data_IF_953145184863
#
_entry.id   IF_953145184863
#
_cell.length_a   1.000
_cell.length_b   1.000
_cell.length_c   1.000
_cell.angle_alpha   90.00
_cell.angle_beta   90.00
_cell.angle_gamma   90.00
#
_symmetry.space_group_name_H-M   'P 1'
#
loop_
_entity.id
_entity.type
_entity.pdbx_description
1 polymer ?
#
# COMPACT_ATOMS: atom_id res chain seq x y z
N UNK A 1 36.94 8.33 -16.14
CA UNK A 1 37.13 7.80 -14.71
C UNK A 1 35.72 8.02 -14.33
N UNK A 2 35.10 7.04 -14.14
CA UNK A 2 33.67 6.59 -13.56
C UNK A 2 34.81 6.21 -11.95
N UNK A 3 34.45 7.41 -11.01
CA UNK A 3 35.35 7.18 -9.48
C UNK A 3 34.54 6.07 -8.69
N UNK A 4 35.26 5.33 -7.78
CA UNK A 4 34.91 4.29 -7.14
C UNK A 4 33.53 4.58 -6.30
N UNK A 5 32.98 5.85 -6.50
CA UNK A 5 31.50 6.77 -5.55
C UNK A 5 30.50 5.68 -5.58
N UNK A 6 30.07 5.85 -7.06
CA UNK A 6 29.01 4.84 -7.85
C UNK A 6 28.95 3.25 -7.07
N UNK A 7 29.81 2.49 -7.27
CA UNK A 7 30.01 1.00 -6.32
C UNK A 7 29.71 1.10 -5.09
N UNK A 8 30.52 1.93 -4.10
CA UNK A 8 30.09 2.33 -2.71
C UNK A 8 28.68 2.58 -2.47
N UNK A 9 28.13 3.74 -3.37
CA UNK A 9 26.71 3.90 -3.12
C UNK A 9 25.74 2.55 -4.00
N UNK A 10 25.82 2.18 -4.79
CA UNK A 10 24.94 0.85 -5.15
C UNK A 10 25.08 -0.30 -3.98
N UNK A 11 26.37 -0.16 -3.60
CA UNK A 11 26.64 -1.62 -2.12
C UNK A 11 25.96 -0.77 -1.36
N UNK A 12 25.78 0.42 -1.04
CA UNK A 12 25.06 0.67 0.06
C UNK A 12 23.56 0.55 -0.20
N UNK A 13 23.01 0.62 -0.98
CA UNK A 13 21.52 0.44 -1.61
C UNK A 13 21.28 -1.69 -1.51
N UNK A 14 22.62 -2.29 -1.70
CA UNK A 14 22.62 -3.75 -1.67
C UNK A 14 22.53 -4.23 -0.07
N UNK A 15 22.90 -2.80 0.78
CA UNK A 15 23.32 -3.09 2.34
C UNK A 15 21.72 -3.02 2.58
N UNK A 16 21.16 -2.29 2.74
CA UNK A 16 19.51 -2.13 3.15
C UNK A 16 19.38 -3.44 2.49
N UNK A 17 19.01 -4.01 1.43
CA UNK A 17 18.36 -5.16 0.90
C UNK A 17 18.63 -6.42 2.22
N UNK A 18 19.94 -5.70 2.49
CA UNK A 18 20.97 -7.14 3.38
C UNK A 18 21.12 -7.40 4.54
N UNK A 19 20.74 -5.93 5.13
CA UNK A 19 20.52 -5.68 7.14
C UNK A 19 19.63 -6.29 7.37
N UNK A 20 19.24 -7.59 7.14
CA UNK A 20 17.67 -8.35 8.73
C UNK A 20 18.65 -9.50 8.14
N UNK A 21 20.01 -10.23 8.74
CA UNK A 21 20.40 -11.50 8.96
C UNK A 21 20.31 -11.59 10.82
N UNK A 22 19.55 -12.29 11.44
CA UNK A 22 19.70 -13.04 12.08
C UNK A 22 18.76 -14.65 12.53
N UNK A 23 19.53 -15.36 12.73
CA UNK A 23 18.52 -16.85 12.61
C UNK A 23 17.39 -17.02 13.95
N UNK A 24 16.39 -17.28 13.34
CA UNK A 24 15.60 -18.26 15.07
C UNK A 24 15.07 -19.87 14.30
N UNK A 25 15.71 -20.92 14.61
CA UNK A 25 15.59 -22.22 14.14
C UNK A 25 14.32 -22.07 15.35
N UNK A 26 12.83 -22.71 14.78
CA UNK A 26 12.22 -23.32 15.48
C UNK A 26 12.09 -24.90 15.33
N UNK A 27 12.35 -26.05 16.04
CA UNK A 27 12.28 -27.11 15.92
C UNK A 27 11.20 -27.11 15.16
N UNK A 28 11.05 -28.20 13.99
CA UNK A 28 9.60 -28.90 13.31
C UNK A 28 9.07 -30.20 14.35
N UNK A 29 7.99 -29.49 15.26
CA UNK A 29 6.59 -31.07 15.54
C UNK A 29 6.00 -31.23 14.50
N UNK A 30 6.97 -33.06 14.22
CA UNK A 30 6.11 -33.60 13.09
C UNK A 30 3.86 -34.03 14.27
N UNK A 31 3.16 -33.22 13.19
CA UNK A 31 2.25 -33.83 13.39
C UNK A 31 1.41 -34.59 12.66
N UNK A 32 0.40 -35.51 12.25
CA UNK A 32 0.22 -36.62 11.70
C UNK A 32 -1.14 -35.75 10.73
N UNK A 33 -1.61 -36.07 9.70
CA UNK A 33 -2.58 -35.84 9.24
C UNK A 33 -4.17 -36.16 9.47
N UNK A 34 -5.11 -35.47 10.18
CA UNK A 34 -6.27 -35.98 9.94
C UNK A 34 -7.22 -35.80 8.55
N UNK A 35 -7.53 -36.64 8.04
CA UNK A 35 -8.88 -36.05 6.85
C UNK A 35 -9.47 -35.63 7.39
N UNK A 36 -10.11 -34.45 7.21
CA UNK A 36 -11.58 -34.36 7.30
C UNK A 36 -12.43 -33.68 5.92
N UNK A 37 -12.99 -33.75 6.35
CA UNK A 37 -14.30 -33.07 5.08
C UNK A 37 -13.74 -31.61 4.61
N UNK A 38 -14.32 -31.12 3.63
CA UNK A 38 -13.70 -29.79 2.91
C UNK A 38 -14.90 -28.81 3.39
N UNK A 39 -14.84 -27.76 5.02
CA UNK A 39 -16.00 -27.07 4.68
C UNK A 39 -15.77 -25.75 3.67
N UNK A 40 -16.49 -26.28 2.82
CA UNK A 40 -16.72 -24.51 1.97
C UNK A 40 -17.24 -23.28 2.52
N UNK A 41 -16.32 -22.92 2.93
CA UNK A 41 -17.38 -20.72 3.71
C UNK A 41 -18.62 -20.79 2.96
N UNK A 42 -19.39 -20.63 3.51
CA UNK A 42 -20.84 -20.19 2.65
C UNK A 42 -20.74 -18.69 2.26
N UNK A 43 -20.27 -18.83 1.43
CA UNK A 43 -20.55 -16.75 0.92
C UNK A 43 -20.02 -16.75 -0.82
N UNK A 44 -21.19 -17.78 -1.78
CA UNK A 44 -21.06 -17.79 -3.00
C UNK A 44 -22.34 -17.61 -3.11
N UNK A 45 -23.27 -17.88 -2.20
CA UNK A 45 -25.01 -17.80 -2.39
C UNK A 45 -25.65 -16.22 -2.54
N UNK A 46 -25.16 -15.82 -1.98
CA UNK A 46 -26.24 -13.97 -1.12
C UNK A 46 -25.28 -13.14 -2.05
N UNK A 47 -24.21 -13.11 -2.38
CA UNK A 47 -23.58 -11.90 -3.54
C UNK A 47 -23.94 -12.37 -4.94
N UNK A 48 -24.03 -11.08 -6.06
CA UNK A 48 -23.42 -10.48 -6.83
C UNK A 48 -22.38 -9.89 -7.48
N UNK A 49 -21.23 -10.53 -8.12
CA UNK A 49 -20.39 -10.41 -8.67
C UNK A 49 -19.74 -9.47 -9.70
N UNK A 50 -18.82 -8.23 -10.21
CA UNK A 50 -18.66 -7.48 -10.77
C UNK A 50 -17.49 -7.36 -11.20
N UNK A 51 -16.92 -7.97 -12.37
CA UNK A 51 -15.47 -7.47 -12.79
C UNK A 51 -15.08 -6.77 -14.21
N UNK A 52 -14.19 -5.99 -14.44
CA UNK A 52 -13.72 -5.10 -15.44
C UNK A 52 -12.39 -4.52 -15.22
N UNK A 53 -11.97 -3.73 -15.95
CA UNK A 53 -11.05 -3.08 -16.12
C UNK A 53 -11.60 -0.90 -15.55
N UNK A 54 -10.81 -0.46 -14.94
CA UNK A 54 -10.52 1.09 -14.77
C UNK A 54 -9.54 1.65 -15.70
N UNK A 55 -9.29 1.96 -16.91
CA UNK A 55 -8.42 3.11 -17.77
C UNK A 55 -9.40 4.45 -17.73
N UNK A 56 -8.04 5.18 -18.37
CA UNK A 56 -7.88 6.48 -18.89
C UNK A 56 -8.46 6.20 -19.99
N UNK A 57 -9.58 7.48 -19.96
CA UNK A 57 -10.42 7.70 -21.07
C UNK A 57 -9.30 7.81 -22.42
N UNK A 58 -8.57 8.50 -22.68
CA UNK A 58 -7.89 9.38 -23.58
C UNK A 58 -6.55 8.07 -23.94
N UNK A 59 -5.93 7.70 -22.80
CA UNK A 59 -4.15 6.79 -23.55
C UNK A 59 -5.00 4.83 -23.72
N UNK A 60 -5.88 5.03 -22.34
CA UNK A 60 -6.20 3.73 -22.31
C UNK A 60 -5.59 2.83 -21.04
N UNK A 61 -4.55 3.72 -20.10
CA UNK A 61 -4.15 2.88 -19.47
C UNK A 61 -4.39 2.49 -18.23
N UNK A 62 -4.24 1.33 -17.63
CA UNK A 62 -4.55 1.25 -16.49
C UNK A 62 -4.99 1.82 -15.25
N UNK A 63 -5.55 2.53 -14.44
CA UNK A 63 -5.77 3.69 -13.16
C UNK A 63 -5.60 2.19 -12.01
N UNK A 64 -4.18 2.39 -11.89
CA UNK A 64 -4.17 1.90 -10.65
C UNK A 64 -4.85 2.26 -9.78
N UNK A 65 -4.90 1.19 -8.22
CA UNK A 65 -6.05 1.66 -6.94
C UNK A 65 -7.17 2.89 -7.38
N UNK A 66 -7.47 3.12 -8.65
CA UNK A 66 -9.01 3.21 -9.20
C UNK A 66 -9.99 2.84 -7.65
N UNK A 67 -10.48 3.83 -7.10
CA UNK A 67 -11.61 3.73 -6.10
C UNK A 67 -12.71 3.37 -6.58
N UNK A 68 -13.56 2.13 -6.25
CA UNK A 68 -15.07 2.04 -6.59
C UNK A 68 -15.75 1.90 -5.78
N UNK A 69 -16.73 2.94 -5.34
CA UNK A 69 -17.61 2.59 -3.76
C UNK A 69 -18.43 2.63 -4.22
N UNK A 70 -19.87 1.40 -3.47
CA UNK A 70 -21.54 1.46 -3.76
C UNK A 70 -21.76 2.72 -2.85
N UNK A 71 -22.89 3.72 -3.75
CA UNK A 71 -23.01 4.85 -3.03
C UNK A 71 -23.94 4.58 -1.69
N UNK A 72 -24.34 4.91 -0.44
CA UNK A 72 -24.65 4.58 0.25
C UNK A 72 -24.24 3.75 1.27
N UNK A 73 -23.63 2.61 0.87
CA UNK A 73 -23.19 1.65 1.99
C UNK A 73 -21.02 1.69 2.00
N UNK A 74 -21.52 0.58 2.68
CA UNK A 74 -19.53 0.83 2.74
C UNK A 74 -18.90 -0.60 2.28
N UNK A 75 -19.38 -0.87 0.87
CA UNK A 75 -19.11 -1.27 -0.28
C UNK A 75 -18.21 -1.07 -1.00
N UNK A 76 -17.09 -1.01 -0.92
CA UNK A 76 -15.89 -0.41 -1.71
C UNK A 76 -14.93 -1.52 -2.49
N UNK A 77 -13.99 -1.38 -3.16
CA UNK A 77 -13.07 -2.29 -4.13
C UNK A 77 -12.04 -1.06 -4.19
N UNK A 78 -10.62 -1.59 -4.74
CA UNK A 78 -9.73 -0.43 -5.64
C UNK A 78 -9.33 -1.80 -6.71
N UNK A 79 -9.16 -1.25 -7.85
CA UNK A 79 -8.51 -1.87 -8.98
C UNK A 79 -7.04 -2.08 -8.51
N UNK A 80 -6.06 -3.19 -8.90
CA UNK A 80 -4.94 -3.33 -9.30
C UNK A 80 -4.40 -2.67 -10.16
N UNK A 81 -2.89 -3.28 -9.95
CA UNK A 81 -1.89 -2.49 -11.74
C UNK A 81 -2.00 -2.61 -12.28
N UNK A 82 -2.87 -3.69 -13.22
CA UNK A 82 -3.24 -3.73 -14.16
C UNK A 82 -4.87 -2.97 -14.26
N UNK A 83 -5.22 -1.61 -13.57
CA UNK A 83 -6.63 -1.72 -13.33
C UNK A 83 -7.54 -3.02 -13.20
N UNK A 84 -7.68 -3.75 -13.17
CA UNK A 84 -8.65 -4.66 -13.11
C UNK A 84 -9.25 -4.60 -11.59
N UNK A 85 -10.79 -4.79 -10.96
CA UNK A 85 -11.17 -4.71 -10.31
C UNK A 85 -12.17 -6.41 -10.02
N UNK A 86 -12.55 -6.14 -8.85
CA UNK A 86 -13.98 -7.15 -8.36
C UNK A 86 -14.49 -6.44 -7.31
N UNK A 87 -16.51 -6.31 -7.65
CA UNK A 87 -16.80 -5.57 -6.55
C UNK A 87 -17.88 -6.71 -6.54
N UNK A 88 -17.97 -6.90 -5.16
CA UNK A 88 -19.10 -8.05 -4.61
C UNK A 88 -19.92 -6.84 -4.22
N UNK A 89 -21.49 -7.50 -4.24
CA UNK A 89 -22.64 -6.92 -3.63
C UNK A 89 -23.78 -7.65 -3.42
N UNK A 90 -24.62 -7.63 -2.15
CA UNK A 90 -25.50 -8.50 -2.06
C UNK A 90 -26.58 -8.27 -2.58
N UNK A 91 -27.13 -9.26 -2.91
CA UNK A 91 -28.38 -9.51 -3.75
C UNK A 91 -29.47 -8.26 -3.47
N UNK A 92 -29.65 -8.39 -2.47
CA UNK A 92 -30.81 -7.41 -1.56
C UNK A 92 -30.59 -5.77 -2.24
N UNK A 93 -29.17 -5.82 -2.26
CA UNK A 93 -29.51 -3.98 -2.91
C UNK A 93 -29.71 -3.85 -4.40
N UNK A 94 -30.59 -2.84 -4.31
CA UNK A 94 -31.33 -2.39 -5.24
C UNK A 94 -30.00 -2.40 -6.82
N UNK A 95 -31.07 -2.54 -8.20
CA UNK A 95 -30.29 -2.28 -8.93
C UNK A 95 -29.70 -0.98 -9.35
N UNK A 96 -30.58 -0.58 -8.99
CA UNK A 96 -30.54 1.29 -9.42
C UNK A 96 -29.61 2.18 -7.97
N UNK A 97 -29.05 1.39 -7.48
CA UNK A 97 -28.25 1.96 -6.77
C UNK A 97 -26.83 2.25 -7.70
N UNK A 98 -25.98 3.68 -7.29
CA UNK A 98 -25.24 4.03 -7.86
C UNK A 98 -23.29 3.39 -7.39
N UNK A 99 -22.89 3.37 -8.49
CA UNK A 99 -21.21 3.06 -8.35
C UNK A 99 -20.64 4.07 -8.93
N UNK A 100 -19.94 4.46 -7.91
CA UNK A 100 -18.93 5.94 -8.10
C UNK A 100 -17.69 5.54 -7.83
N UNK A 101 -17.22 5.78 -9.10
CA UNK A 101 -15.83 5.22 -9.76
C UNK A 101 -14.77 6.80 -9.32
N UNK A 102 -13.75 6.57 -9.03
CA UNK A 102 -12.88 7.88 -8.24
C UNK A 102 -11.13 7.54 -8.54
N UNK A 103 -10.34 8.11 -9.00
CA UNK A 103 -9.15 8.53 -9.46
C UNK A 103 -8.32 9.76 -8.85
N UNK A 104 -7.40 9.89 -8.48
CA UNK A 104 -6.64 11.50 -8.19
C UNK A 104 -6.30 12.02 -9.82
N UNK A 105 -6.79 13.23 -9.57
CA UNK A 105 -6.79 13.85 -10.93
C UNK A 105 -7.75 13.70 -12.16
N UNK A 106 -8.59 13.33 -11.47
CA UNK A 106 -9.57 12.12 -12.72
C UNK A 106 -11.22 12.58 -12.03
N UNK A 107 -12.13 13.07 -13.48
CA UNK A 107 -13.17 13.16 -13.31
C UNK A 107 -14.10 12.17 -12.17
N UNK A 108 -14.70 12.35 -11.77
CA UNK A 108 -15.49 11.16 -10.65
C UNK A 108 -16.91 10.46 -11.79
N UNK A 109 -16.96 9.52 -11.72
CA UNK A 109 -17.91 9.03 -13.04
C UNK A 109 -19.06 7.40 -11.95
N UNK A 110 -19.95 8.17 -11.93
CA UNK A 110 -21.12 7.37 -11.63
C UNK A 110 -21.67 6.38 -12.54
N UNK A 111 -22.05 5.24 -12.67
CA UNK A 111 -22.71 4.16 -13.08
C UNK A 111 -23.64 3.45 -12.23
N UNK A 112 -24.85 3.07 -13.12
CA UNK A 112 -26.08 2.20 -12.30
C UNK A 112 -25.62 0.69 -11.84
N UNK A 113 -26.23 0.11 -11.06
CA UNK A 113 -25.60 -1.27 -10.57
C UNK A 113 -26.15 -1.61 -12.12
N UNK A 114 -27.34 -1.53 -12.28
CA UNK A 114 -27.95 -2.47 -13.67
C UNK A 114 -27.02 -2.53 -14.85
N UNK A 115 -25.96 -1.02 -14.96
CA UNK A 115 -25.72 -0.65 -16.12
C UNK A 115 -23.71 -2.12 -16.10
N UNK A 116 -23.75 -2.56 -15.03
CA UNK A 116 -22.34 -3.48 -14.76
C UNK A 116 -23.23 -4.54 -15.28
N UNK A 117 -21.91 -5.02 -16.37
CA UNK A 117 -22.05 -6.74 -16.43
C UNK A 117 -21.33 -7.78 -15.37
N UNK A 118 -21.93 -9.06 -15.41
CA UNK A 118 -20.85 -9.82 -14.18
C UNK A 118 -19.50 -10.27 -14.81
N UNK A 119 -19.03 -9.66 -15.74
CA UNK A 119 -17.97 -9.53 -15.94
C UNK A 119 -17.10 -8.29 -17.19
N UNK A 120 -16.33 -8.52 -17.54
CA UNK A 120 -15.58 -8.10 -19.18
C UNK A 120 -15.93 -6.61 -18.74
N UNK A 121 -16.18 -5.79 -17.25
CA UNK A 121 -16.25 -4.18 -17.92
C UNK A 121 -15.28 -3.21 -18.29
N UNK A 122 -16.05 -2.02 -18.47
CA UNK A 122 -14.79 -1.09 -19.11
C UNK A 122 -15.14 0.31 -18.63
N UNK A 123 -14.20 0.40 -17.50
CA UNK A 123 -14.99 1.78 -16.91
C UNK A 123 -13.77 2.79 -17.25
N UNK A 124 -13.93 4.06 -17.94
CA UNK A 124 -13.31 4.64 -18.67
C UNK A 124 -13.41 6.19 -17.64
N UNK A 125 -12.42 6.68 -17.13
CA UNK A 125 -12.29 7.43 -16.23
C UNK A 125 -11.80 8.63 -17.33
N UNK A 126 -12.33 10.28 -17.42
CA UNK A 126 -11.49 10.75 -18.07
C UNK A 126 -10.47 11.80 -17.55
N UNK A 127 -9.45 12.47 -17.75
CA UNK A 127 -8.93 13.40 -17.10
C UNK A 127 -9.54 14.75 -16.64
N UNK A 128 -9.25 14.79 -15.32
CA UNK A 128 -9.58 16.42 -14.95
C UNK A 128 -8.68 17.43 -15.25
N UNK A 129 -8.97 17.59 -16.58
CA UNK A 129 -8.30 19.02 -16.94
C UNK A 129 -8.79 20.09 -16.91
N UNK A 130 -7.92 20.76 -16.19
CA UNK A 130 -8.00 22.52 -16.17
C UNK A 130 -7.88 23.40 -17.06
N UNK A 131 -8.79 23.92 -17.42
CA UNK A 131 -8.45 24.96 -18.92
C UNK A 131 -7.88 25.98 -18.07
N UNK A 132 -6.46 26.23 -17.69
CA UNK A 132 -5.47 27.75 -17.01
C UNK A 132 -6.55 28.86 -17.51
N UNK A 133 -7.57 29.54 -17.23
CA UNK A 133 -7.64 30.96 -17.55
C UNK A 133 -6.67 31.94 -16.87
N UNK A 134 -5.13 31.80 -17.53
CA UNK A 134 -4.17 32.85 -17.11
C UNK A 134 -3.87 32.91 -15.80
N UNK A 135 -3.28 31.97 -15.10
CA UNK A 135 -2.94 31.47 -14.12
C UNK A 135 -1.21 31.72 -14.50
N UNK A 136 -0.34 32.87 -14.06
CA UNK A 136 1.07 33.01 -13.93
C UNK A 136 1.93 31.23 -13.46
N UNK A 137 1.17 29.89 -14.06
CA UNK A 137 1.74 28.93 -13.58
C UNK A 137 2.62 28.78 -15.37
N UNK A 138 3.80 29.34 -15.29
CA UNK A 138 4.74 29.29 -16.55
C UNK A 138 5.21 27.52 -16.34
N UNK A 139 4.95 26.42 -17.52
CA UNK A 139 5.47 25.47 -17.69
C UNK A 139 6.87 25.18 -16.79
N UNK A 140 6.77 24.72 -16.18
CA UNK A 140 8.07 24.83 -15.07
C UNK A 140 8.54 23.01 -15.64
N UNK A 141 10.12 23.15 -16.02
CA UNK A 141 10.30 21.89 -16.04
C UNK A 141 10.53 20.94 -15.30
N UNK A 142 10.13 19.37 -15.69
CA UNK A 142 9.56 18.24 -14.70
C UNK A 142 10.85 18.28 -13.82
N UNK A 143 12.13 18.23 -13.88
CA UNK A 143 13.23 18.15 -13.11
C UNK A 143 13.55 19.55 -12.14
N UNK A 144 12.96 20.32 -13.02
CA UNK A 144 12.44 21.62 -11.58
C UNK A 144 11.65 21.39 -11.00
N UNK A 145 10.83 20.96 -10.99
CA UNK A 145 9.05 20.86 -10.33
C UNK A 145 9.84 19.82 -8.82
N UNK A 146 11.08 19.00 -9.61
CA UNK A 146 11.29 17.88 -8.33
C UNK A 146 12.45 18.32 -7.54
N UNK A 147 13.45 19.34 -8.11
CA UNK A 147 14.57 19.65 -7.38
C UNK A 147 13.37 20.86 -6.71
N UNK A 148 12.25 21.74 -6.74
CA UNK A 148 11.96 22.62 -5.75
C UNK A 148 11.18 21.77 -4.49
N UNK A 149 10.68 20.48 -4.69
CA UNK A 149 9.98 19.56 -4.11
C UNK A 149 10.99 19.13 -2.78
N UNK A 150 12.13 18.69 -3.68
CA UNK A 150 13.12 18.40 -2.20
C UNK A 150 13.88 19.87 -1.89
N UNK A 151 14.12 20.94 -2.35
CA UNK A 151 14.28 22.35 -1.29
C UNK A 151 13.55 22.23 -0.27
N UNK A 152 12.25 22.25 -1.03
CA UNK A 152 11.42 22.87 0.27
C UNK A 152 10.63 22.10 0.89
N UNK A 153 11.37 20.50 1.18
CA UNK A 153 10.94 19.48 2.06
C UNK A 153 10.72 19.79 3.75
N UNK A 154 11.84 20.64 3.97
CA UNK A 154 11.90 21.10 5.29
C UNK A 154 10.42 21.98 5.56
N UNK A 155 10.53 22.58 4.91
CA UNK A 155 9.34 24.13 4.58
C UNK A 155 8.03 23.60 4.92
N UNK A 156 7.96 22.30 3.51
CA UNK A 156 6.52 21.52 3.65
C UNK A 156 6.09 20.01 4.95
N UNK A 157 6.91 20.05 5.03
CA UNK A 157 6.50 18.57 6.02
C UNK A 157 6.66 18.92 7.41
N UNK A 158 6.39 18.11 7.87
CA UNK A 158 6.77 17.88 9.97
C UNK A 158 8.39 17.78 10.00
N UNK A 159 8.50 18.85 10.90
CA UNK A 159 9.58 18.93 11.49
C UNK A 159 9.93 18.19 13.00
N UNK A 160 9.16 17.98 13.56
CA UNK A 160 8.90 17.86 14.82
C UNK A 160 8.53 15.97 14.83
N UNK A 161 8.91 15.62 16.14
CA UNK A 161 8.77 13.94 16.19
C UNK A 161 7.00 13.74 16.39
N UNK A 162 6.39 12.65 15.82
CA UNK A 162 4.87 12.31 15.67
C UNK A 162 4.64 11.13 16.91
N UNK A 163 3.55 11.07 17.07
CA UNK A 163 2.70 9.94 17.96
C UNK A 163 1.68 9.19 17.09
N UNK A 164 1.31 8.54 16.33
CA UNK A 164 0.61 8.17 15.14
C UNK A 164 0.05 6.86 15.79
N UNK A 165 -1.51 7.20 15.51
CA UNK A 165 -1.95 5.58 15.90
C UNK A 165 -2.70 5.08 14.72
N UNK A 166 -1.73 4.16 14.08
CA UNK A 166 -2.43 3.91 12.69
C UNK A 166 -3.16 2.19 12.89
N UNK A 167 -4.58 2.25 11.85
CA UNK A 167 -4.61 0.85 11.36
C UNK A 167 -4.08 0.22 10.17
N UNK A 168 -3.29 -0.60 10.69
CA UNK A 168 -2.73 -1.83 9.73
C UNK A 168 -3.80 -2.78 9.36
N UNK A 169 -3.36 -3.26 7.59
CA UNK A 169 -3.72 -4.46 7.20
C UNK A 169 -3.10 -5.21 5.99
N UNK A 170 -2.92 -6.50 6.42
CA UNK A 170 -1.82 -7.29 5.55
C UNK A 170 -3.21 -8.63 5.12
N UNK A 171 -3.28 -8.91 3.33
CA UNK A 171 -3.61 -9.79 3.02
C UNK A 171 -2.53 -10.78 2.25
N UNK A 172 -2.98 -11.61 1.66
CA UNK A 172 -2.42 -12.81 0.90
C UNK A 172 -3.73 -13.59 0.33
N UNK A 173 -3.95 -13.55 -1.21
CA UNK A 173 -4.74 -14.21 -1.69
C UNK A 173 -3.70 -14.93 -2.79
N UNK A 174 -4.40 -16.50 -2.66
CA UNK A 174 -3.80 -17.28 -3.59
C UNK A 174 -5.48 -17.49 -4.76
N UNK A 175 -4.98 -16.83 -6.04
CA UNK A 175 -5.72 -16.52 -7.37
C UNK A 175 -6.93 -15.53 -6.86
N UNK A 176 -7.98 -16.32 -6.29
CA UNK A 176 -9.02 -15.37 -5.91
C UNK A 176 -9.32 -15.38 -4.08
N UNK A 177 -9.08 -15.97 -3.09
CA UNK A 177 -9.52 -16.77 -2.47
C UNK A 177 -8.30 -16.30 -1.32
N UNK A 178 -8.65 -15.82 0.10
CA UNK A 178 -8.17 -14.93 0.55
C UNK A 178 -7.37 -16.42 1.19
N UNK A 179 -6.04 -15.82 1.53
CA UNK A 179 -5.86 -17.02 2.27
C UNK A 179 -4.66 -16.77 3.94
N UNK A 180 -5.06 -15.45 4.07
CA UNK A 180 -4.26 -15.02 4.98
C UNK A 180 -5.17 -13.36 5.34
N UNK A 181 -5.47 -13.04 6.17
CA UNK A 181 -5.70 -11.77 7.07
C UNK A 181 -5.29 -11.41 8.12
N UNK A 182 -4.35 -10.51 8.27
CA UNK A 182 -4.01 -9.50 9.75
C UNK A 182 -4.12 -8.46 9.59
N UNK A 183 -4.97 -8.05 11.02
CA UNK A 183 -5.14 -7.02 10.95
C UNK A 183 -4.39 -6.00 12.55
N UNK A 184 -3.87 -4.80 12.42
CA UNK A 184 -3.42 -4.44 14.08
C UNK A 184 -3.71 -2.89 13.85
N UNK A 185 -3.74 -2.47 14.87
CA UNK A 185 -3.71 -0.96 15.77
C UNK A 185 -2.04 -1.14 16.27
N UNK A 186 -1.98 -0.19 15.50
CA UNK A 186 -0.37 0.19 15.76
C UNK A 186 -0.09 1.54 16.28
N UNK A 187 0.83 1.56 17.24
CA UNK A 187 1.50 2.88 17.35
C UNK A 187 2.60 3.11 16.89
N UNK A 188 2.78 4.59 16.11
CA UNK A 188 4.17 5.02 15.41
C UNK A 188 4.47 6.09 15.90
N UNK A 189 6.26 6.04 16.56
CA UNK A 189 6.42 7.22 17.02
C UNK A 189 7.39 7.65 15.15
N UNK A 190 6.98 8.63 15.20
CA UNK A 190 7.19 8.92 13.35
C UNK A 190 8.47 9.67 13.68
N UNK A 191 9.40 10.11 13.29
CA UNK A 191 10.54 11.00 13.45
C UNK A 191 10.28 12.40 12.79
N UNK A 192 10.75 13.29 12.87
CA UNK A 192 11.08 14.35 12.10
C UNK A 192 11.54 14.13 10.32
N UNK A 193 11.05 15.07 9.56
CA UNK A 193 11.37 14.74 8.13
C UNK A 193 12.70 14.90 7.78
N UNK A 194 13.35 15.63 8.26
CA UNK A 194 14.84 15.91 8.32
C UNK A 194 15.87 15.16 8.77
N UNK A 195 15.06 14.39 9.60
CA UNK A 195 16.16 12.95 10.57
C UNK A 195 16.47 11.85 9.63
N UNK A 196 17.44 11.47 9.54
CA UNK A 196 17.67 10.04 8.79
C UNK A 196 17.44 8.76 10.25
N UNK A 197 16.79 9.09 11.35
CA UNK A 197 16.60 7.85 12.23
C UNK A 197 15.14 7.15 11.89
N UNK A 198 15.13 6.07 11.63
CA UNK A 198 14.30 5.12 11.37
C UNK A 198 13.02 5.43 12.88
N UNK A 199 12.08 5.19 12.18
CA UNK A 199 10.53 5.32 12.62
C UNK A 199 10.82 4.14 13.67
N UNK A 200 10.25 4.23 14.77
CA UNK A 200 9.47 3.53 15.97
C UNK A 200 8.16 3.04 15.65
N UNK A 201 7.78 1.66 16.27
CA UNK A 201 6.92 1.19 15.85
C UNK A 201 6.24 0.35 17.32
N UNK A 202 4.87 0.07 17.50
CA UNK A 202 4.83 -0.56 18.90
C UNK A 202 3.51 -0.75 18.65
N UNK A 203 3.52 -2.38 18.82
CA UNK A 203 1.94 -2.95 18.20
C UNK A 203 0.88 -2.66 19.56
N UNK A 204 -0.23 -2.07 19.18
CA UNK A 204 -1.13 -1.85 20.23
C UNK A 204 -2.19 -3.36 20.47
N UNK A 205 -2.65 -3.41 19.24
CA UNK A 205 -3.69 -4.80 19.44
C UNK A 205 -3.49 -4.94 18.00
N UNK A 206 -3.68 -6.76 18.02
CA UNK A 206 -3.90 -7.10 16.61
C UNK A 206 -4.80 -8.06 16.48
N UNK A 207 -5.34 -9.02 15.39
CA UNK A 207 -5.85 -9.90 14.88
C UNK A 207 -5.77 -10.72 13.80
N UNK A 208 -5.54 -12.05 13.57
CA UNK A 208 -5.16 -12.72 12.66
C UNK A 208 -6.50 -13.66 12.24
N UNK A 209 -6.70 -14.03 10.99
CA UNK A 209 -7.75 -14.84 10.26
C UNK A 209 -6.76 -15.27 9.15
N UNK A 210 -6.55 -16.65 9.32
CA UNK A 210 -5.35 -17.09 8.10
C UNK A 210 -5.50 -18.74 8.41
N UNK A 211 -6.47 -19.41 7.22
CA UNK A 211 -6.59 -20.62 6.79
C UNK A 211 -5.28 -20.97 5.81
N UNK A 212 -4.02 -21.63 6.50
CA UNK A 212 -2.50 -21.89 6.27
C UNK A 212 -2.41 -23.28 5.05
N UNK A 213 -4.12 -23.90 5.73
CA UNK A 213 -4.20 -25.52 4.96
C UNK A 213 -4.30 -25.21 3.43
N UNK A 214 -4.99 -23.85 2.98
CA UNK A 214 -4.88 -23.52 2.08
C UNK A 214 -3.88 -23.01 0.97
N UNK A 215 -2.52 -22.56 1.73
CA UNK A 215 -1.32 -22.23 1.58
C UNK A 215 -0.67 -24.00 0.77
N UNK A 216 -1.42 -24.37 -0.53
CA UNK A 216 -1.00 -25.13 -0.93
C UNK A 216 0.83 -25.01 -0.83
N UNK A 217 2.08 -25.42 -0.16
CA UNK A 217 3.13 -25.75 0.04
C UNK A 217 3.85 -25.25 1.14
N UNK A 218 4.55 -25.98 1.94
CA UNK A 218 6.27 -25.11 2.25
C UNK A 218 6.52 -24.19 2.33
N UNK A 219 6.11 -22.99 3.22
CA UNK A 219 6.02 -22.22 3.02
C UNK A 219 7.23 -20.95 2.56
N UNK A 220 6.73 -20.42 1.21
CA UNK A 220 7.72 -19.55 0.90
C UNK A 220 7.64 -17.91 1.94
N UNK A 221 8.41 -17.33 2.43
CA UNK A 221 8.15 -16.24 3.15
C UNK A 221 8.84 -14.86 2.39
N UNK A 222 7.85 -14.20 1.94
CA UNK A 222 8.01 -12.56 1.53
C UNK A 222 8.45 -11.85 3.05
N UNK A 223 9.66 -11.00 2.43
CA UNK A 223 9.96 -9.59 3.12
C UNK A 223 8.73 -8.70 2.95
N UNK A 224 8.37 -8.31 4.47
CA UNK A 224 7.09 -7.36 4.25
C UNK A 224 6.83 -7.00 6.06
N UNK A 225 5.64 -6.77 6.37
CA UNK A 225 5.12 -6.45 7.59
C UNK A 225 4.79 -4.79 8.33
N UNK A 226 4.31 -4.47 8.94
CA UNK A 226 3.95 -3.30 9.02
C UNK A 226 4.74 -2.17 8.62
N UNK A 227 6.26 -2.25 9.04
CA UNK A 227 7.51 -1.51 9.00
C UNK A 227 7.57 -1.28 7.38
N UNK A 228 7.30 -1.79 6.48
CA UNK A 228 7.10 -2.06 5.09
C UNK A 228 6.37 -1.05 4.37
N UNK A 229 5.18 -0.49 5.22
CA UNK A 229 4.19 0.42 5.04
C UNK A 229 4.80 1.52 5.40
N UNK A 230 5.53 1.79 6.20
CA UNK A 230 5.88 3.34 6.50
C UNK A 230 7.44 3.44 5.94
N UNK A 231 7.98 3.01 4.96
CA UNK A 231 8.96 2.84 3.78
C UNK A 231 8.20 3.49 2.87
N UNK A 232 7.35 3.32 2.33
CA UNK A 232 6.60 3.62 1.47
C UNK A 232 6.22 5.25 1.33
N UNK A 233 6.66 5.95 2.37
CA UNK A 233 6.88 7.35 2.89
C UNK A 233 8.34 8.13 1.89
N UNK A 234 7.89 8.11 0.40
CA UNK A 234 9.18 8.54 -0.39
C UNK A 234 9.89 9.73 0.38
N UNK A 235 8.72 11.03 0.69
CA UNK A 235 9.42 11.94 1.83
C UNK A 235 10.02 12.14 2.88
N UNK A 236 9.84 10.97 3.36
CA UNK A 236 10.77 10.61 4.88
C UNK A 236 11.78 9.79 4.53
N UNK A 237 12.11 8.32 3.36
CA UNK A 237 12.84 7.67 3.95
C UNK A 237 14.46 8.52 2.80
N UNK A 238 15.57 8.50 3.38
CA UNK A 238 16.76 8.67 2.20
C UNK A 238 17.17 8.22 0.96
N UNK A 239 16.57 7.18 0.67
CA UNK A 239 16.86 5.99 -0.73
C UNK A 239 15.74 6.54 -1.65
N UNK A 240 14.53 7.24 -1.28
CA UNK A 240 13.62 7.86 -2.33
C UNK A 240 13.57 7.84 -3.17
N UNK A 241 12.90 7.95 -4.63
CA UNK A 241 13.01 8.60 -5.59
C UNK A 241 13.31 10.28 -5.08
N UNK A 242 12.53 10.64 -4.18
CA UNK A 242 12.64 12.34 -4.08
C UNK A 242 13.92 12.41 -3.16
N UNK A 243 14.95 12.48 -3.74
CA UNK A 243 16.78 12.48 -3.64
C UNK A 243 17.22 12.95 -4.56
N UNK A 244 18.08 14.29 -4.57
CA UNK A 244 18.93 15.01 -5.52
C UNK A 244 19.82 14.02 -5.84
N UNK A 245 20.45 12.97 -5.20
CA UNK A 245 21.44 11.89 -6.28
C UNK A 245 20.67 11.15 -7.45
N UNK A 246 19.71 10.29 -6.30
CA UNK A 246 18.91 9.58 -6.94
C UNK A 246 18.03 10.07 -8.48
N UNK A 247 17.44 11.18 -8.41
CA UNK A 247 16.85 11.98 -9.65
C UNK A 247 17.84 11.76 -10.83
N UNK A 248 18.86 11.63 -10.80
CA UNK A 248 19.77 11.29 -11.86
C UNK A 248 19.49 9.93 -12.87
N UNK A 249 18.51 8.89 -11.98
CA UNK A 249 18.64 7.56 -12.69
C UNK A 249 17.18 7.21 -13.38
N UNK A 250 16.43 8.54 -13.10
CA UNK A 250 14.99 8.91 -13.94
C UNK A 250 14.63 9.71 -14.81
N UNK A 251 13.77 9.66 -16.15
CA UNK A 251 13.74 10.69 -16.91
C UNK A 251 11.84 11.00 -16.13
N UNK A 252 12.13 12.47 -15.70
CA UNK A 252 10.94 13.08 -15.44
C UNK A 252 9.82 14.17 -15.86
N UNK A 253 8.54 14.01 -16.52
CA UNK A 253 7.97 14.36 -17.61
C UNK A 253 6.84 15.10 -16.87
N UNK A 254 6.03 16.21 -16.62
CA UNK A 254 5.14 16.47 -16.85
C UNK A 254 3.93 16.74 -17.45
N UNK A 255 3.28 15.37 -17.41
CA UNK A 255 2.09 15.04 -18.19
C UNK A 255 0.86 15.48 -17.98
N UNK A 256 0.86 15.98 -16.68
CA UNK A 256 -0.70 17.46 -17.39
C UNK A 256 -0.58 17.93 -15.97
N UNK A 257 -1.57 19.24 -15.86
CA UNK A 257 -1.81 20.21 -14.75
C UNK A 257 -3.39 19.74 -14.28
N UNK A 258 -3.72 19.16 -13.54
CA UNK A 258 -5.02 18.78 -12.90
C UNK A 258 -5.07 19.79 -11.57
N UNK A 259 -6.49 19.75 -11.12
CA UNK A 259 -7.10 20.74 -10.28
C UNK A 259 -8.09 19.49 -9.03
N UNK A 260 -7.47 19.33 -7.26
CA UNK A 260 -8.23 18.72 -6.73
C UNK A 260 -8.35 19.32 -5.59
N UNK A 261 -9.44 19.22 -4.88
CA UNK A 261 -10.35 19.97 -4.21
C UNK A 261 -9.65 21.22 -4.59
N UNK A 262 -10.28 22.06 -5.04
CA UNK A 262 -9.48 23.26 -5.76
C UNK A 262 -8.53 23.72 -5.60
N UNK A 263 -7.43 22.92 -5.39
CA UNK A 263 -6.09 22.97 -5.67
C UNK A 263 -5.62 22.60 -7.03
N UNK A 264 -4.12 23.53 -6.98
CA UNK A 264 -3.71 23.23 -8.79
C UNK A 264 -2.81 21.92 -8.39
N UNK A 265 -2.88 20.89 -9.32
CA UNK A 265 -1.50 19.77 -8.98
C UNK A 265 -0.98 19.45 -10.18
N UNK A 266 0.72 19.48 -10.05
CA UNK A 266 1.38 18.80 -11.32
C UNK A 266 1.12 17.47 -10.70
N UNK A 267 0.97 16.98 -12.39
CA UNK A 267 1.06 15.34 -12.38
C UNK A 267 2.50 15.28 -13.03
N UNK A 268 3.62 14.60 -12.44
CA UNK A 268 4.87 14.57 -12.56
C UNK A 268 4.93 13.10 -12.48
N UNK A 269 4.86 12.14 -14.36
CA UNK A 269 5.76 11.04 -14.14
C UNK A 269 7.60 11.03 -14.23
N UNK A 270 7.34 9.89 -14.13
CA UNK A 270 8.38 9.44 -13.55
C UNK A 270 9.19 7.94 -14.18
N UNK A 271 10.73 7.33 -14.72
CA UNK A 271 10.78 6.32 -14.96
C UNK A 271 12.31 6.19 -15.19
N UNK A 272 12.85 4.71 -14.76
CA UNK A 272 14.16 4.44 -14.46
C UNK A 272 14.69 5.05 -16.05
N UNK A 273 15.82 5.01 -16.26
CA UNK A 273 16.48 5.24 -17.73
C UNK A 273 16.55 3.88 -17.93
N UNK A 274 17.23 3.70 -19.45
CA UNK A 274 17.13 2.68 -20.20
C UNK A 274 18.06 1.69 -19.55
N UNK A 275 19.60 2.19 -19.34
CA UNK A 275 20.86 1.81 -19.20
C UNK A 275 20.94 1.39 -17.47
N UNK A 276 20.17 1.61 -16.99
CA UNK A 276 19.58 1.16 -15.67
C UNK A 276 19.47 -0.21 -15.05
N UNK A 277 20.45 -1.04 -15.10
CA UNK A 277 19.75 -2.89 -14.93
C UNK A 277 19.45 -2.69 -13.64
N UNK A 278 19.39 -1.84 -12.67
CA UNK A 278 18.66 -2.08 -11.20
C UNK A 278 17.11 -1.88 -10.88
N UNK A 279 15.94 -3.12 -10.71
CA UNK A 279 14.80 -2.83 -10.88
C UNK A 279 14.74 -1.30 -9.96
N UNK A 280 14.14 -0.83 -10.51
CA UNK A 280 14.02 0.81 -9.79
C UNK A 280 12.08 1.53 -9.87
N UNK A 281 12.00 2.41 -9.60
CA UNK A 281 11.04 2.66 -9.69
C UNK A 281 10.29 3.51 -11.02
N UNK A 282 9.03 3.39 -11.33
CA UNK A 282 8.18 4.21 -12.40
C UNK A 282 6.85 4.29 -12.11
N UNK A 283 5.98 5.54 -11.91
CA UNK A 283 5.19 6.29 -11.81
C UNK A 283 4.82 7.53 -11.86
N UNK A 284 3.82 8.10 -10.96
CA UNK A 284 3.42 9.50 -10.75
C UNK A 284 3.81 10.19 -9.64
N UNK A 285 4.06 11.50 -9.37
CA UNK A 285 4.00 12.32 -8.60
C UNK A 285 2.57 13.45 -8.41
N UNK A 286 1.85 13.28 -7.64
CA UNK A 286 0.99 14.33 -6.84
C UNK A 286 1.34 15.50 -6.47
N UNK A 287 1.28 16.45 -7.06
CA UNK A 287 2.76 17.92 -6.50
C UNK A 287 1.60 18.78 -6.67
N UNK A 288 1.27 19.34 -5.06
CA UNK A 288 0.90 20.91 -4.99
C UNK A 288 1.54 22.16 -5.65
N UNK A 289 0.56 22.86 -6.78
CA UNK A 289 1.31 23.88 -7.63
C UNK A 289 1.68 25.34 -6.77
N UNK A 290 1.25 25.06 -5.84
CA UNK A 290 1.66 26.32 -4.90
C UNK A 290 2.70 25.95 -3.79
N UNK A 291 2.71 24.90 -3.21
CA UNK A 291 3.80 24.55 -2.28
C UNK A 291 4.67 24.02 -2.34
N UNK A 292 4.85 23.19 -3.29
CA UNK A 292 5.45 21.83 -4.20
C UNK A 292 5.41 20.84 -3.44
N UNK A 293 4.54 20.69 -2.23
CA UNK A 293 4.44 19.14 -1.65
C UNK A 293 4.50 18.29 -2.44
N UNK A 294 4.37 16.75 -2.23
CA UNK A 294 3.96 15.54 -2.70
C UNK A 294 2.85 15.92 -1.83
N UNK A 295 1.34 15.63 -2.38
CA UNK A 295 0.29 15.11 -2.07
C UNK A 295 -0.05 13.17 -2.36
N UNK A 296 0.53 12.90 -3.30
CA UNK A 296 0.42 11.99 -3.30
C UNK A 296 1.38 11.09 -4.24
N UNK A 297 1.99 9.43 -4.43
CA UNK A 297 2.51 8.97 -5.43
C UNK A 297 1.93 7.82 -5.69
N UNK A 298 1.98 7.53 -6.82
CA UNK A 298 1.41 5.90 -7.23
C UNK A 298 2.93 5.42 -8.07
N UNK A 299 3.54 4.91 -7.44
CA UNK A 299 4.55 4.17 -8.38
C UNK A 299 4.83 2.26 -8.61
N UNK A 300 5.25 1.83 -9.18
CA UNK A 300 5.56 0.47 -9.55
C UNK A 300 6.95 0.60 -9.80
N UNK A 301 7.84 -1.07 -9.50
CA UNK A 301 9.14 -1.17 -9.75
C UNK A 301 9.34 -1.80 -10.91
N UNK A 302 10.21 -1.47 -11.32
CA UNK A 302 10.60 -2.83 -12.80
C UNK A 302 11.01 -3.81 -12.78
N UNK A 303 10.29 -4.66 -12.94
CA UNK A 303 10.72 -6.19 -12.68
C UNK A 303 10.41 -6.55 -13.95
N UNK A 304 11.38 -6.23 -15.20
CA UNK A 304 12.07 -6.70 -16.08
C UNK A 304 12.90 -8.12 -15.85
N UNK A 305 13.77 -7.77 -15.12
CA UNK A 305 14.38 -8.56 -14.19
C UNK A 305 14.43 -9.24 -13.20
N UNK A 306 13.72 -10.76 -13.59
CA UNK A 306 13.00 -11.18 -12.70
C UNK A 306 14.13 -11.53 -11.77
N UNK A 307 15.41 -12.46 -11.58
CA UNK A 307 16.15 -12.89 -10.80
C UNK A 307 16.26 -11.48 -9.97
N UNK A 308 16.80 -9.96 -10.55
CA UNK A 308 17.00 -8.79 -9.18
C UNK A 308 15.64 -8.99 -8.40
N UNK A 309 14.53 -8.45 -9.01
CA UNK A 309 13.43 -8.10 -8.59
C UNK A 309 13.29 -9.44 -7.78
N UNK A 310 13.16 -10.36 -7.74
CA UNK A 310 12.85 -11.73 -6.72
C UNK A 310 13.90 -11.74 -5.68
N UNK A 311 14.66 -11.45 -5.68
CA UNK A 311 16.21 -10.97 -4.58
C UNK A 311 15.56 -9.96 -3.67
N UNK A 312 14.59 -8.63 -4.28
CA UNK A 312 14.35 -7.86 -3.36
C UNK A 312 13.14 -7.93 -2.15
N UNK A 313 12.27 -9.53 -2.52
CA UNK A 313 10.95 -9.84 -2.14
C UNK A 313 10.97 -11.33 -1.47
N UNK A 314 11.89 -11.74 -2.13
CA UNK A 314 11.77 -13.46 -1.59
C UNK A 314 12.87 -13.69 -0.60
N UNK A 315 12.46 -13.83 0.72
CA UNK A 315 13.62 -14.53 1.49
C UNK A 315 13.28 -15.66 1.19
N UNK A 316 12.83 -16.26 1.49
CA UNK A 316 13.08 -18.22 1.14
C UNK A 316 11.50 -18.57 0.01
N UNK A 317 12.26 -19.14 -0.72
CA UNK A 317 11.26 -20.15 -1.50
C UNK A 317 11.66 -22.19 -1.37
N UNK A 318 10.25 -22.45 -1.64
CA UNK A 318 10.42 -23.98 -1.32
C UNK A 318 12.05 -24.99 -2.60
N UNK A 319 12.44 -25.61 -2.25
CA UNK A 319 13.45 -26.44 -3.13
C UNK A 319 12.09 -26.95 -4.12
N UNK A 320 12.82 -27.03 -5.50
CA UNK A 320 12.35 -27.22 -6.81
C UNK A 320 11.20 -26.17 -7.06
N UNK A 321 11.20 -25.08 -6.56
CA UNK A 321 9.80 -23.91 -6.94
C UNK A 321 10.79 -22.80 -7.27
N UNK A 322 10.22 -22.24 -8.78
CA UNK A 322 10.79 -20.45 -9.31
C UNK A 322 9.61 -20.14 -8.88
N UNK A 323 10.15 -18.75 -8.27
CA UNK A 323 9.57 -17.73 -7.82
C UNK A 323 9.47 -16.56 -8.07
N UNK A 324 8.89 -15.85 -8.73
CA UNK A 324 8.87 -14.58 -9.01
C UNK A 324 7.67 -13.49 -9.23
N UNK A 325 8.46 -12.47 -8.96
CA UNK A 325 7.09 -10.84 -8.79
C UNK A 325 6.66 -11.32 -9.83
N UNK A 326 5.08 -10.58 -10.23
CA UNK A 326 4.63 -10.08 -11.70
C UNK A 326 4.03 -8.83 -11.33
N UNK A 327 3.99 -8.61 -10.22
CA UNK A 327 3.41 -7.05 -10.05
C UNK A 327 4.00 -6.55 -8.80
N UNK A 328 4.48 -5.11 -8.26
CA UNK A 328 4.75 -4.75 -7.39
C UNK A 328 4.62 -2.99 -7.81
N UNK A 329 3.17 -2.82 -6.72
CA UNK A 329 3.04 -1.28 -6.95
C UNK A 329 2.38 -0.81 -5.95
N UNK A 330 2.88 0.28 -5.79
CA UNK A 330 2.47 1.09 -4.08
C UNK A 330 1.65 2.42 -4.14
N UNK A 331 0.61 2.92 -3.46
CA UNK A 331 0.32 4.16 -3.11
C UNK A 331 1.11 4.85 -1.83
N UNK A 332 1.41 6.01 -1.71
CA UNK A 332 1.64 6.79 -0.59
C UNK A 332 0.49 8.15 -0.60
N UNK A 333 0.08 8.31 0.16
CA UNK A 333 -0.98 9.71 0.63
C UNK A 333 -0.32 10.33 1.52
N UNK A 334 -0.41 12.08 1.38
CA UNK A 334 -0.40 12.86 2.82
C UNK A 334 -0.98 13.60 2.79
N UNK A 335 -1.39 14.11 3.97
CA UNK A 335 -2.04 14.91 4.44
C UNK A 335 -1.89 16.70 5.02
N UNK A 336 -2.36 17.61 4.82
CA UNK A 336 -1.67 18.61 5.64
C UNK A 336 -2.45 18.88 6.93
N UNK A 337 -1.39 19.44 7.91
CA UNK A 337 -2.55 19.72 9.05
C UNK A 337 -1.54 20.80 9.46
N UNK A 338 -1.99 21.50 10.24
CA UNK A 338 -0.94 23.06 10.84
C UNK A 338 -0.41 23.92 9.99
N UNK A 339 -0.49 23.71 8.12
CA UNK A 339 0.39 24.38 7.46
C UNK A 339 1.26 23.00 6.73
N UNK A 340 1.53 22.37 7.41
CA UNK A 340 2.75 21.07 7.17
C UNK A 340 2.20 19.72 6.87
N UNK A 341 3.00 18.84 6.18
CA UNK A 341 2.36 18.13 5.18
C UNK A 341 2.89 16.84 6.03
N UNK A 342 2.69 15.53 6.32
CA UNK A 342 2.51 14.65 7.20
C UNK A 342 1.94 13.50 6.27
N UNK A 343 2.86 12.52 6.15
CA UNK A 343 2.02 10.91 5.67
C UNK A 343 0.90 10.26 6.58
N UNK A 344 -0.07 10.25 5.77
CA UNK A 344 -1.32 10.28 6.17
C UNK A 344 -2.09 8.25 5.99
N UNK A 345 -1.36 7.88 4.71
CA UNK A 345 -1.62 6.21 4.17
C UNK A 345 -1.02 5.54 3.74
N UNK A 346 -0.91 4.08 3.26
CA UNK A 346 -0.09 3.91 2.31
C UNK A 346 -0.74 2.32 1.69
N UNK A 347 0.05 1.99 0.35
CA UNK A 347 -0.70 0.52 0.36
C UNK A 347 0.12 0.08 -0.62
N UNK A 348 1.13 -0.98 -0.37
CA UNK A 348 1.54 -2.00 -1.53
C UNK A 348 1.05 -2.93 -2.00
N UNK A 349 1.01 -3.53 -3.14
CA UNK A 349 0.64 -4.63 -3.63
C UNK A 349 1.39 -5.40 -4.19
N UNK A 350 1.75 -7.03 -4.21
CA UNK A 350 2.74 -7.82 -4.78
C UNK A 350 2.24 -9.01 -5.26
N UNK A 351 2.31 -8.85 -7.06
CA UNK A 351 2.02 -10.50 -6.92
C UNK A 351 2.78 -11.20 -7.21
N UNK A 352 3.33 -12.52 -7.35
CA UNK A 352 4.04 -13.59 -7.49
C UNK A 352 3.47 -15.12 -8.36
N UNK A 353 3.99 -15.75 -8.91
CA UNK A 353 4.14 -16.53 -9.77
C UNK A 353 5.17 -17.76 -8.88
N UNK A 354 4.30 -18.70 -9.03
CA UNK A 354 5.12 -19.77 -8.13
C UNK A 354 5.28 -20.90 -9.63
N UNK A 355 6.10 -21.08 -10.10
CA UNK A 355 6.17 -22.53 -11.13
C UNK A 355 7.09 -23.85 -10.67
N UNK A 356 6.33 -24.79 -10.42
CA UNK A 356 6.78 -25.47 -9.72
C UNK A 356 7.45 -26.64 -10.77
N UNK A 357 8.48 -27.07 -10.57
CA UNK A 357 9.33 -28.21 -11.94
C UNK A 357 8.42 -29.15 -12.22
N UNK A 358 7.39 -29.77 -11.45
CA UNK A 358 6.85 -31.05 -11.76
C UNK A 358 5.13 -31.07 -11.74
N UNK A 359 4.85 -29.40 -11.77
CA UNK A 359 3.39 -29.28 -12.25
C UNK A 359 2.83 -28.35 -12.96
N UNK A 360 2.14 -29.00 -13.86
CA UNK A 360 1.67 -28.12 -15.21
C UNK A 360 1.03 -26.88 -14.76
N UNK A 361 0.56 -26.25 -14.04
CA UNK A 361 -0.24 -25.00 -13.53
C UNK A 361 0.73 -24.41 -12.72
N UNK A 362 1.03 -22.97 -12.75
CA UNK A 362 1.12 -22.14 -12.02
C UNK A 362 0.39 -21.77 -11.19
N UNK A 363 0.70 -21.45 -9.75
CA UNK A 363 0.15 -20.63 -8.74
C UNK A 363 0.51 -19.39 -8.52
N UNK A 364 -1.22 -18.52 -8.64
CA UNK A 364 -0.44 -16.73 -8.14
C UNK A 364 -0.90 -16.29 -6.53
N UNK A 365 0.02 -15.86 -6.24
CA UNK A 365 -0.15 -15.19 -4.88
C UNK A 365 -0.21 -13.93 -4.87
N UNK A 366 -0.90 -13.21 -4.43
CA UNK A 366 -1.15 -11.46 -4.05
C UNK A 366 -0.89 -10.89 -2.83
N UNK A 367 0.32 -10.42 -2.24
CA UNK A 367 0.10 -9.85 -0.74
C UNK A 367 0.23 -8.22 -1.04
N UNK A 368 -1.09 -7.89 -0.23
CA UNK A 368 -1.26 -6.57 -0.34
C UNK A 368 -1.13 -5.78 1.27
N UNK A 369 -0.45 -5.52 1.51
CA UNK A 369 -0.15 -4.49 2.80
C UNK A 369 -0.77 -3.37 2.56
N UNK A 370 -1.48 -2.66 3.58
CA UNK A 370 -2.68 -1.18 4.02
C UNK A 370 -2.27 -0.70 5.46
N UNK A 371 -1.93 0.71 5.31
CA UNK A 371 -1.88 1.58 6.56
C UNK A 371 -2.53 2.79 6.44
N UNK A 372 -3.42 3.06 7.31
CA UNK A 372 -3.50 4.82 7.50
C UNK A 372 -3.50 4.83 9.08
N UNK A 373 -3.25 6.29 9.18
CA UNK A 373 -3.07 7.48 10.13
C UNK A 373 -4.60 7.50 10.39
N UNK A 374 -4.67 6.93 11.61
CA UNK A 374 -6.01 7.14 12.24
C UNK A 374 -6.37 8.13 13.00
N UNK A 375 -5.05 8.75 14.05
CA UNK A 375 -5.10 9.40 14.61
C UNK A 375 -3.19 10.39 14.71
N UNK A 376 -3.34 10.89 15.75
CA UNK A 376 -2.13 11.75 15.80
C UNK A 376 -1.32 12.65 16.98
N UNK A 377 -0.72 12.91 17.62
CA UNK A 377 0.02 14.43 18.05
C UNK A 377 0.93 14.52 18.18
N UNK A 378 1.81 15.42 18.62
CA UNK A 378 3.09 16.00 18.85
C UNK A 378 3.75 14.92 19.46
N UNK A 379 4.92 14.47 18.99
CA UNK A 379 5.89 13.28 20.63
C UNK A 379 6.29 14.42 21.18
N UNK A 380 5.43 14.53 22.63
CA UNK A 380 6.32 14.94 24.27
C UNK A 380 6.80 13.83 24.51
N UNK A 381 6.72 12.49 24.70
CA UNK A 381 7.39 11.66 25.22
C UNK A 381 8.65 11.14 24.61
N UNK A 382 9.59 10.24 25.10
CA UNK A 382 11.11 9.71 24.50
C UNK A 382 10.45 8.37 23.53
N UNK A 383 11.21 8.32 22.54
CA UNK A 383 11.14 7.32 21.79
C UNK A 383 10.86 5.64 22.95
N UNK A 384 10.14 4.80 22.16
CA UNK A 384 9.86 3.81 22.12
C UNK A 384 11.21 2.84 22.86
N UNK A 385 11.44 1.97 24.11
CA UNK A 385 12.13 1.34 24.75
C UNK A 385 12.16 0.06 23.53
N UNK A 386 13.61 -0.09 23.37
CA UNK A 386 13.67 -1.54 22.56
C UNK A 386 13.11 -2.72 22.38
N UNK A 387 12.52 -2.89 24.36
CA UNK A 387 11.82 -3.95 24.20
C UNK A 387 10.35 -3.77 23.94
N UNK A 388 10.23 -2.50 23.30
CA UNK A 388 8.81 -2.41 23.77
C UNK A 388 8.57 -2.11 21.62
N UNK A 389 9.26 -2.02 21.01
CA UNK A 389 9.41 -2.15 19.75
C UNK A 389 9.45 -2.85 18.87
N UNK A 390 8.05 -2.77 17.96
CA UNK A 390 8.27 -3.64 16.41
C UNK A 390 9.59 -4.33 16.07
N UNK A 391 10.07 -5.04 15.78
CA UNK A 391 11.37 -5.40 14.99
C UNK A 391 10.80 -4.93 13.45
N UNK A 392 11.45 -4.53 12.62
CA UNK A 392 11.69 -3.60 11.29
C UNK A 392 11.17 -5.14 10.33
N UNK A 393 11.62 -5.81 10.62
CA UNK A 393 11.22 -7.30 9.70
C UNK A 393 10.02 -8.03 10.51
N UNK A 394 9.54 -7.71 11.31
CA UNK A 394 8.45 -8.57 11.65
C UNK A 394 7.57 -8.68 10.85
N UNK A 395 7.05 -10.10 10.10
CA UNK A 395 6.15 -10.71 9.46
C UNK A 395 4.58 -11.02 10.68
N UNK A 396 3.61 -9.66 10.49
CA UNK A 396 2.47 -9.69 11.51
C UNK A 396 1.95 -11.32 11.77
N UNK A 397 1.91 -12.18 10.80
CA UNK A 397 1.47 -13.27 10.95
C UNK A 397 2.57 -14.29 11.73
N UNK A 398 3.45 -14.12 11.86
CA UNK A 398 4.39 -14.87 12.97
C UNK A 398 4.31 -14.57 13.78
N UNK A 399 3.85 -13.59 14.32
CA UNK A 399 3.29 -12.97 16.03
C UNK A 399 2.46 -13.30 16.52
N UNK A 400 2.95 -13.93 17.79
CA UNK A 400 2.07 -14.64 18.68
C UNK A 400 1.20 -13.72 20.09
N UNK A 401 1.86 -12.70 20.27
CA UNK A 401 1.34 -11.69 21.42
C UNK A 401 0.27 -10.36 20.59
N UNK A 402 -0.40 -10.10 21.27
CA UNK A 402 -1.55 -9.04 21.27
C UNK A 402 -2.69 -9.67 20.22
N UNK A 403 -3.22 -11.40 20.16
CA UNK A 403 -3.99 -11.92 19.69
C UNK A 403 -4.56 -12.25 20.46
N UNK A 404 -6.58 -12.24 20.53
CA UNK A 404 -7.67 -12.23 21.50
C UNK A 404 -7.92 -11.47 21.96
N UNK A 405 -8.26 -10.32 21.89
CA UNK A 405 -8.94 -9.48 22.87
C UNK A 405 -10.46 -9.57 22.81
N UNK A 406 -11.43 -10.18 22.52
CA UNK A 406 -12.83 -10.28 21.90
C UNK A 406 -13.75 -9.44 22.68
N UNK A 407 -13.30 -8.17 23.74
CA UNK A 407 -13.75 -7.03 24.31
C UNK A 407 -13.18 -5.84 23.17
N UNK A 408 -12.33 -5.89 22.62
CA UNK A 408 -11.57 -5.20 21.72
C UNK A 408 -12.23 -5.33 20.46
N UNK A 409 -12.39 -6.64 19.71
CA UNK A 409 -13.15 -6.70 18.60
C UNK A 409 -14.65 -6.81 18.65
N UNK A 410 -15.39 -7.14 19.75
CA UNK A 410 -16.63 -7.35 19.68
C UNK A 410 -17.57 -8.95 19.21
N UNK A 411 -18.45 -8.81 18.70
CA UNK A 411 -19.19 -10.18 17.93
C UNK A 411 -18.84 -9.69 16.81
N UNK A 412 -18.09 -8.97 15.95
CA UNK A 412 -17.20 -8.94 15.16
C UNK A 412 -15.85 -9.67 14.49
N UNK A 413 -16.23 -11.10 14.68
CA UNK A 413 -15.06 -12.27 14.61
C UNK A 413 -14.84 -12.37 13.33
N UNK A 414 -15.17 -11.74 11.56
CA UNK A 414 -14.99 -11.55 10.54
C UNK A 414 -15.23 -10.23 10.14
N UNK A 415 -14.29 -8.81 10.15
CA UNK A 415 -14.40 -7.90 8.73
C UNK A 415 -14.27 -8.80 7.49
N UNK A 416 -15.39 -8.75 6.88
CA UNK A 416 -14.98 -9.20 5.11
C UNK A 416 -13.89 -8.86 5.09
N UNK A 417 -12.72 -9.37 4.42
CA UNK A 417 -11.74 -8.67 4.04
C UNK A 417 -11.75 -7.53 3.09
N UNK A 418 -13.30 -7.70 1.96
CA UNK A 418 -13.35 -6.64 1.32
C UNK A 418 -14.10 -5.47 1.58
N UNK A 419 -14.32 -5.28 3.57
CA UNK A 419 -14.58 -4.01 3.64
C UNK A 419 -13.79 -3.28 3.32
N UNK A 420 -13.85 -1.62 3.02
CA UNK A 420 -13.35 -0.48 2.87
C UNK A 420 -12.36 -0.34 3.66
N UNK A 421 -11.24 -0.10 3.80
CA UNK A 421 -10.36 0.35 4.77
C UNK A 421 -10.93 1.60 5.84
N UNK A 422 -11.67 2.15 5.16
CA UNK A 422 -12.02 3.47 6.06
C UNK A 422 -13.52 3.75 6.58
N UNK A 423 -14.28 2.62 6.08
CA UNK A 423 -15.29 1.91 7.57
C UNK A 423 -14.67 1.32 8.26
N UNK A 424 -13.89 0.97 8.37
CA UNK A 424 -13.02 -0.06 9.56
C UNK A 424 -11.86 0.93 9.86
N UNK A 425 -11.79 2.02 10.22
CA UNK A 425 -10.96 2.74 10.49
C UNK A 425 -11.81 3.29 11.32
N UNK A 426 -13.40 4.16 10.80
CA UNK A 426 -14.07 4.49 11.41
C UNK A 426 -14.46 3.85 12.61
N UNK A 427 -14.92 2.46 12.39
CA UNK A 427 -15.41 1.47 13.31
C UNK A 427 -14.24 1.61 14.73
N UNK A 428 -13.50 1.77 14.33
CA UNK A 428 -11.91 1.35 15.31
C UNK A 428 -11.72 2.75 15.78
N UNK A 429 -12.00 4.04 15.25
CA UNK A 429 -11.92 5.38 16.01
C UNK A 429 -12.82 5.41 17.32
N UNK A 430 -14.38 5.00 16.64
CA UNK A 430 -15.33 5.06 18.32
C UNK A 430 -14.90 3.91 18.99
N UNK A 431 -14.15 3.09 19.12
CA UNK A 431 -13.54 2.33 20.18
C UNK A 431 -12.88 2.41 21.18
N UNK A 432 -11.69 2.82 20.05
CA UNK A 432 -10.73 3.71 21.00
C UNK A 432 -11.40 4.72 21.98
N UNK A 433 -11.91 5.74 21.00
CA UNK A 433 -12.86 6.91 22.13
C UNK A 433 -13.64 6.39 23.04
N UNK A 434 -14.25 5.55 23.48
CA UNK A 434 -14.95 4.91 24.53
C UNK A 434 -14.47 4.44 25.20
N UNK A 435 -12.83 3.72 25.04
CA UNK A 435 -11.78 2.84 26.02
C UNK A 435 -11.39 4.21 26.48
N UNK A 436 -10.92 5.56 26.14
CA UNK A 436 -10.02 6.20 26.67
C UNK A 436 -11.51 7.24 27.65
N UNK A 437 -12.58 7.26 27.21
CA UNK A 437 -13.59 7.73 28.64
C UNK A 437 -14.14 6.87 29.40
N UNK A 438 -13.59 5.64 29.26
CA UNK A 438 -13.67 4.65 30.24
C UNK A 438 -12.86 4.39 31.73
N UNK A 439 -11.40 4.91 30.87
CA UNK A 439 -9.85 4.92 31.30
C UNK A 439 -10.07 6.34 32.22
N UNK A 440 -10.76 7.24 31.82
CA UNK A 440 -10.42 8.63 32.51
C UNK A 440 -11.93 9.02 33.56
N UNK A 441 -13.00 8.07 33.52
CA UNK A 441 -14.04 7.82 34.60
C UNK A 441 -13.30 6.93 35.39
N UNK A 442 -12.49 6.06 35.47
CA UNK A 442 -12.21 5.87 36.95
C UNK A 442 -10.80 6.25 37.88
#
# INVERSE_FOLDING_TARGET
MRTLNDYTKQRMFRILIAIIFMVGVVPVSMFANPVFEEDILPDTLNTVQYRGKIIDGESGAPLVFATLTLEGTNIATVSNSEGNFLLKVPKDIPLNSKVSVSYLGYKNKEFLLSELKSDRNKLKLDMLTVSLAEVNVLPKDANQIVREVIARKKDNYIQEPLRMTTFYRETIKRRKNYVSLAEAVLEVHKQAYSNYKLDGMKLYKARKDADYSKMDTITFKLQGGPYSSLMLDIMKEPFSIINVQDMEYYDFNLETITKVNDKIIYVISFVQKSYIDEPLFYGKLYIDAESMAVTSANYSINIEDKEKASAMFIKRKPLGAVVYPTEASYLVNYRKQDGKWMYSYSRGQITFKINWKKKWFNTSYTSTLEMAVTDWRKATEKAFKVNERLKNNIVLQDQIEGFSDPQFWGDYNVIEPEASIESVIKKIKKRLEKLNEEQVGE
#
